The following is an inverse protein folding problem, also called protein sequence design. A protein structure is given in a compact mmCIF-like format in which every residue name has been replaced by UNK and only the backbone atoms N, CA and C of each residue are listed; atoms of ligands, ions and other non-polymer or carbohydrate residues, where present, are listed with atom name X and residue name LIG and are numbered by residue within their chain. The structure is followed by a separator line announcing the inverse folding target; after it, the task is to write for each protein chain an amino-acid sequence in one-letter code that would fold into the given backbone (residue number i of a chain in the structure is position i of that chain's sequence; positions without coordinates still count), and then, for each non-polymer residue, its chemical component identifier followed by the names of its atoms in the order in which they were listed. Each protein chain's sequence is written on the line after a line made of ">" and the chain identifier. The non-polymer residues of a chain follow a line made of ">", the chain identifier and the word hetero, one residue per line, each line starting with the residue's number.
data_IF_704733189862
#
_entry.id   IF_704733189862
#
_cell.length_a   1.000
_cell.length_b   1.000
_cell.length_c   1.000
_cell.angle_alpha   90.00
_cell.angle_beta   90.00
_cell.angle_gamma   90.00
#
_symmetry.space_group_name_H-M   'P 1'
#
loop_
_entity.id
_entity.type
_entity.pdbx_description
1 polymer ?
#
# COMPACT_ATOMS: atom_id res chain seq x y z
N UNK A 1 21.29 52.47 17.27
CA UNK A 1 21.21 51.70 16.14
C UNK A 1 20.86 50.53 16.59
N UNK A 2 21.24 49.87 17.88
CA UNK A 2 21.07 48.29 18.02
C UNK A 2 19.41 47.87 17.58
N UNK A 3 18.44 48.64 18.58
CA UNK A 3 17.05 48.22 18.35
C UNK A 3 16.56 47.80 17.01
N UNK A 4 17.01 48.84 16.04
CA UNK A 4 16.14 48.49 14.69
C UNK A 4 17.03 47.43 14.10
N UNK A 5 18.29 47.01 14.12
CA UNK A 5 19.32 45.94 13.51
C UNK A 5 18.65 44.54 14.34
N UNK A 6 18.20 44.79 15.54
CA UNK A 6 17.58 43.81 16.24
C UNK A 6 16.29 43.41 15.72
N UNK A 7 15.24 44.25 15.09
CA UNK A 7 14.29 43.99 14.82
C UNK A 7 14.09 43.30 13.21
N UNK A 8 15.15 44.00 12.64
CA UNK A 8 14.63 43.34 11.58
C UNK A 8 15.51 41.79 11.39
N UNK A 9 16.34 41.46 11.76
CA UNK A 9 17.01 40.45 12.55
C UNK A 9 15.99 39.15 12.81
N UNK A 10 14.93 39.89 13.08
CA UNK A 10 13.55 38.98 14.00
C UNK A 10 12.85 38.42 13.08
N UNK A 11 12.69 39.81 12.15
CA UNK A 11 11.50 39.72 10.74
C UNK A 11 12.20 39.06 10.16
N UNK A 12 13.61 38.56 9.77
CA UNK A 12 14.05 37.92 9.01
C UNK A 12 13.73 36.11 9.13
N UNK A 13 14.32 36.06 10.67
CA UNK A 13 14.38 34.78 11.08
C UNK A 13 12.56 34.27 11.09
N UNK A 14 11.38 34.91 11.56
CA UNK A 14 10.13 34.60 11.35
C UNK A 14 9.99 34.43 9.77
N UNK A 15 10.02 35.17 8.82
CA UNK A 15 9.72 35.29 7.89
C UNK A 15 10.34 33.41 7.09
N UNK A 16 12.06 33.53 7.55
CA UNK A 16 12.10 32.42 7.19
C UNK A 16 12.04 31.45 7.92
N UNK A 17 11.30 30.95 9.17
CA UNK A 17 10.70 30.37 9.47
C UNK A 17 9.61 29.88 9.44
N UNK A 18 8.96 30.71 8.79
CA UNK A 18 7.29 31.02 7.74
C UNK A 18 7.60 29.97 6.40
N UNK A 19 8.46 30.30 6.02
CA UNK A 19 9.05 29.53 4.49
C UNK A 19 9.40 28.22 4.69
N UNK A 20 9.91 28.05 5.81
CA UNK A 20 10.38 26.48 5.99
C UNK A 20 9.53 25.54 6.49
N UNK A 21 8.29 26.37 7.60
CA UNK A 21 7.12 25.96 8.05
C UNK A 21 6.56 25.01 6.12
N UNK A 22 6.35 26.34 5.28
CA UNK A 22 5.36 25.91 4.38
C UNK A 22 5.93 24.81 3.54
N UNK A 23 6.99 24.61 3.76
CA UNK A 23 8.28 23.80 2.74
C UNK A 23 7.77 22.52 3.29
N UNK A 24 7.55 22.21 4.28
CA UNK A 24 7.75 21.17 4.78
C UNK A 24 6.08 20.90 4.85
N UNK A 25 5.31 21.53 5.41
CA UNK A 25 4.06 21.34 5.22
C UNK A 25 3.65 21.26 3.61
N UNK A 26 4.50 21.28 2.79
CA UNK A 26 3.99 20.79 1.16
C UNK A 26 4.72 19.78 0.98
N UNK A 27 5.37 18.76 1.66
CA UNK A 27 6.00 17.52 1.40
C UNK A 27 5.48 16.73 1.77
N UNK A 28 4.37 16.96 2.90
CA UNK A 28 3.93 16.02 3.78
C UNK A 28 2.26 16.08 2.99
N UNK A 29 1.43 16.96 2.67
CA UNK A 29 0.09 17.13 2.02
C UNK A 29 0.56 18.08 1.01
N UNK A 30 1.61 18.28 -0.04
CA UNK A 30 1.39 18.14 -1.52
C UNK A 30 1.59 17.10 -2.22
N UNK A 31 1.29 17.44 -3.27
CA UNK A 31 1.00 15.91 -4.34
C UNK A 31 2.15 15.17 -4.42
N UNK A 32 2.57 13.91 -3.73
CA UNK A 32 3.83 13.10 -4.17
C UNK A 32 4.13 12.31 -5.43
N UNK A 33 2.95 11.83 -5.84
CA UNK A 33 2.36 11.22 -6.88
C UNK A 33 2.16 12.19 -8.28
N UNK A 34 3.05 11.33 -9.27
CA UNK A 34 2.92 12.00 -10.41
C UNK A 34 2.34 11.62 -11.48
N UNK A 35 2.15 10.48 -11.20
CA UNK A 35 1.53 9.73 -12.29
C UNK A 35 0.18 8.65 -11.79
N UNK A 36 -0.61 8.22 -12.41
CA UNK A 36 -0.82 7.02 -11.86
C UNK A 36 -0.37 5.91 -12.25
N UNK A 37 0.01 4.85 -11.36
CA UNK A 37 0.81 3.57 -10.89
C UNK A 37 -0.16 2.73 -10.03
N UNK A 38 0.14 1.27 -10.35
CA UNK A 38 0.01 0.21 -10.04
C UNK A 38 1.25 -0.23 -8.67
N UNK A 39 1.15 -0.34 -7.84
CA UNK A 39 2.06 -0.69 -6.57
C UNK A 39 1.37 -1.91 -6.11
N UNK A 40 2.40 -3.08 -6.58
CA UNK A 40 2.43 -4.23 -5.89
C UNK A 40 2.97 -4.54 -4.82
N UNK A 41 2.35 -4.94 -3.76
CA UNK A 41 3.24 -4.96 -2.39
C UNK A 41 3.03 -6.39 -1.87
N UNK A 42 4.05 -7.16 -2.15
CA UNK A 42 3.98 -8.84 -2.05
C UNK A 42 3.68 -9.48 -0.51
N UNK A 43 3.01 -10.67 -0.28
CA UNK A 43 3.03 -10.82 1.17
C UNK A 43 4.56 -11.65 1.51
N UNK A 44 5.14 -11.48 0.91
CA UNK A 44 6.81 -11.62 1.33
C UNK A 44 7.62 -10.49 1.05
N UNK A 45 6.95 -9.31 0.91
CA UNK A 45 7.76 -8.28 0.93
C UNK A 45 8.16 -7.87 2.60
N UNK A 46 9.43 -7.29 2.63
CA UNK A 46 10.12 -6.39 3.81
C UNK A 46 9.36 -5.34 3.27
N UNK A 47 10.06 -4.52 4.62
CA UNK A 47 9.71 -2.82 4.73
C UNK A 47 10.89 -2.49 3.41
N UNK A 48 12.28 -3.28 3.72
CA UNK A 48 13.15 -1.96 2.53
C UNK A 48 12.05 -2.30 1.05
N UNK A 49 12.18 -3.51 0.59
CA UNK A 49 11.80 -4.20 -0.58
C UNK A 49 10.34 -3.01 -0.90
N UNK A 50 9.15 -3.48 0.39
CA UNK A 50 8.18 -1.88 -0.27
C UNK A 50 8.53 -0.32 -0.29
N UNK A 51 9.54 -0.07 0.59
CA UNK A 51 10.57 1.36 0.18
C UNK A 51 11.10 1.70 -1.01
N UNK A 52 11.90 0.84 -1.63
CA UNK A 52 12.37 0.17 -3.32
C UNK A 52 10.96 0.75 -4.29
N UNK A 53 10.27 -0.32 -4.23
CA UNK A 53 8.87 -0.17 -4.70
C UNK A 53 8.72 1.35 -5.15
N UNK A 54 8.52 2.01 -3.69
CA UNK A 54 7.62 3.33 -4.00
C UNK A 54 8.70 4.52 -4.42
N UNK A 55 9.72 4.52 -4.05
CA UNK A 55 10.42 5.26 -4.53
C UNK A 55 10.91 5.76 -6.04
N UNK A 56 10.19 4.89 -6.62
CA UNK A 56 10.04 5.35 -7.89
C UNK A 56 8.47 5.48 -8.42
N UNK A 57 7.90 5.98 -7.11
CA UNK A 57 6.08 6.31 -7.52
C UNK A 57 5.85 7.75 -6.93
N UNK A 58 6.86 8.19 -5.66
CA UNK A 58 6.55 9.48 -4.72
C UNK A 58 7.95 10.24 -4.98
N UNK A 59 7.59 11.26 -4.73
CA UNK A 59 8.63 12.48 -5.01
C UNK A 59 9.28 12.65 -3.53
N UNK A 60 8.51 12.64 -2.82
CA UNK A 60 8.95 13.16 -1.53
C UNK A 60 9.19 11.98 -0.97
N UNK A 61 10.65 11.53 -0.55
CA UNK A 61 10.99 10.16 0.53
C UNK A 61 11.23 10.32 1.73
N UNK A 62 12.18 11.65 2.35
CA UNK A 62 12.20 11.87 3.33
C UNK A 62 10.82 12.14 3.68
N UNK A 63 9.76 12.80 3.51
CA UNK A 63 8.88 12.92 4.13
C UNK A 63 7.91 11.61 4.47
N UNK A 64 8.18 10.81 3.22
CA UNK A 64 7.52 9.43 3.04
C UNK A 64 8.01 8.53 4.60
N UNK A 65 9.64 8.29 4.34
CA UNK A 65 10.44 7.99 5.83
C UNK A 65 9.95 8.20 7.05
N UNK A 66 9.68 9.80 7.19
CA UNK A 66 9.47 9.75 8.43
C UNK A 66 8.07 10.15 8.84
N UNK A 67 7.32 9.98 7.77
CA UNK A 67 5.79 10.19 8.60
C UNK A 67 5.38 8.42 8.52
N UNK A 68 6.23 7.46 7.58
CA UNK A 68 6.08 5.93 7.86
C UNK A 68 6.70 5.36 8.98
N UNK A 69 7.57 6.18 9.84
CA UNK A 69 8.21 5.70 10.92
C UNK A 69 7.07 6.15 12.23
N UNK A 70 6.74 7.68 11.97
CA UNK A 70 5.61 8.10 12.81
C UNK A 70 4.71 7.13 13.00
N UNK A 71 3.58 6.36 12.16
CA UNK A 71 3.10 5.46 12.30
C UNK A 71 3.18 3.93 12.26
N UNK A 72 4.69 3.83 12.33
CA UNK A 72 4.92 2.22 12.37
C UNK A 72 4.34 1.30 10.99
N UNK A 73 4.88 2.50 10.72
CA UNK A 73 4.22 1.41 9.08
C UNK A 73 5.14 0.15 8.72
N UNK A 74 6.34 0.20 8.85
CA UNK A 74 6.92 -1.16 8.90
C UNK A 74 6.24 -2.48 9.66
N UNK A 75 5.87 -2.37 10.85
CA UNK A 75 4.73 -3.20 11.75
C UNK A 75 3.28 -3.87 10.79
N UNK A 76 3.02 -2.46 10.26
CA UNK A 76 1.58 -2.70 9.71
C UNK A 76 1.32 -2.55 8.65
N UNK A 77 1.99 -2.45 7.63
CA UNK A 77 1.53 -2.38 6.02
C UNK A 77 0.99 -3.73 5.63
N UNK A 78 0.16 -3.49 4.78
CA UNK A 78 -0.59 -4.62 4.25
C UNK A 78 -0.11 -4.91 2.60
N UNK A 79 0.08 -6.75 2.34
CA UNK A 79 0.28 -6.92 1.28
C UNK A 79 -0.90 -6.25 0.01
N UNK A 80 -0.84 -6.56 -0.76
CA UNK A 80 -1.71 -6.20 -2.07
C UNK A 80 -1.04 -5.45 -3.45
N UNK A 81 -2.47 -5.25 -4.31
CA UNK A 81 -2.15 -3.94 -5.18
C UNK A 81 -3.10 -2.46 -4.42
N UNK A 82 -2.17 -1.67 -5.06
CA UNK A 82 -2.64 -0.31 -4.48
C UNK A 82 -2.42 0.62 -6.04
N UNK A 83 -3.30 0.86 -6.26
CA UNK A 83 -3.90 2.24 -7.31
C UNK A 83 -3.19 3.79 -6.90
N UNK A 84 -1.80 4.19 -6.94
CA UNK A 84 -1.43 5.32 -6.48
C UNK A 84 -2.18 6.32 -7.35
N UNK A 85 -2.77 7.54 -7.27
CA UNK A 85 -3.50 8.17 -8.11
C UNK A 85 -2.66 9.60 -8.36
N UNK A 86 -2.73 10.10 -9.51
CA UNK A 86 -2.14 11.92 -9.48
C UNK A 86 -2.40 12.76 -8.42
N UNK A 87 -1.63 13.54 -8.05
CA UNK A 87 -2.25 14.29 -6.64
C UNK A 87 -1.53 13.80 -5.22
N UNK A 88 -2.08 12.57 -5.02
CA UNK A 88 -1.93 11.65 -3.54
C UNK A 88 -0.88 12.58 -2.59
N UNK A 89 -0.75 12.66 -1.16
CA UNK A 89 0.02 12.98 -0.80
C UNK A 89 0.70 12.04 -0.26
N UNK A 90 2.10 12.16 0.78
CA UNK A 90 2.42 11.26 0.95
C UNK A 90 1.67 10.77 2.33
N UNK A 91 0.91 11.19 3.02
CA UNK A 91 -0.08 10.67 4.19
C UNK A 91 -0.82 10.19 3.57
N UNK A 92 -1.72 10.21 2.31
CA UNK A 92 -2.67 9.46 1.79
C UNK A 92 -2.22 8.24 1.48
N UNK A 93 -0.91 8.34 0.95
CA UNK A 93 -0.15 6.80 0.22
C UNK A 93 0.17 6.35 1.71
N UNK A 94 0.32 6.53 2.75
CA UNK A 94 1.31 5.70 3.85
C UNK A 94 0.02 5.28 4.70
N UNK A 95 -0.97 6.26 4.98
CA UNK A 95 -2.72 5.59 5.06
C UNK A 95 -3.39 4.42 4.64
N UNK A 96 -3.11 4.42 3.20
CA UNK A 96 -3.90 4.01 2.18
C UNK A 96 -2.88 2.62 2.21
N UNK A 97 -1.25 2.59 2.84
CA UNK A 97 -1.00 0.92 2.76
C UNK A 97 -1.01 0.33 4.49
N UNK A 98 -1.12 1.54 4.94
CA UNK A 98 -1.49 0.95 6.67
C UNK A 98 -2.77 -0.10 7.10
N UNK A 99 -3.81 1.00 6.51
CA UNK A 99 -5.18 0.48 6.96
C UNK A 99 -5.73 -0.75 5.64
N UNK A 100 -4.66 -1.12 4.66
CA UNK A 100 -5.19 -1.65 3.59
C UNK A 100 -5.91 -1.85 2.41
N UNK A 101 -6.38 -0.13 2.00
CA UNK A 101 -6.63 0.08 1.09
C UNK A 101 -6.55 -0.41 -0.46
N UNK A 102 -6.59 -1.79 -0.49
CA UNK A 102 -6.17 -2.55 -1.48
C UNK A 102 -7.33 -2.37 -2.30
N UNK A 103 -6.99 -2.03 -3.88
CA UNK A 103 -7.94 -2.05 -5.12
C UNK A 103 -7.98 -3.30 -5.42
N UNK A 104 -8.88 -3.85 -5.45
CA UNK A 104 -9.78 -5.45 -5.90
C UNK A 104 -9.14 -5.38 -7.56
N UNK A 105 -8.73 -6.59 -7.78
CA UNK A 105 -8.59 -6.94 -9.24
C UNK A 105 -9.34 -8.04 -9.55
N UNK A 106 -9.55 -7.58 -10.22
CA UNK A 106 -11.08 -8.49 -11.46
C UNK A 106 -9.93 -9.77 -11.64
N UNK A 107 -11.21 -11.04 -11.21
CA UNK A 107 -10.24 -12.19 -11.59
C UNK A 107 -11.47 -12.84 -12.74
N UNK A 108 -11.48 -13.46 -13.91
CA UNK A 108 -12.13 -13.73 -15.11
C UNK A 108 -11.97 -15.26 -15.10
N UNK A 109 -12.76 -16.40 -14.45
CA UNK A 109 -12.80 -17.90 -14.34
C UNK A 109 -13.58 -18.09 -15.88
N UNK A 110 -12.62 -18.85 -17.00
CA UNK A 110 -13.64 -19.87 -18.15
C UNK A 110 -13.20 -21.02 -17.93
N UNK A 111 -13.95 -21.94 -18.60
CA UNK A 111 -13.67 -23.48 -18.18
C UNK A 111 -12.49 -23.93 -17.09
N UNK A 112 -13.11 -23.57 -15.98
CA UNK A 112 -12.89 -24.27 -14.53
C UNK A 112 -13.66 -25.39 -14.48
N UNK A 113 -13.16 -26.60 -14.09
CA UNK A 113 -13.57 -27.94 -14.36
C UNK A 113 -14.01 -28.81 -12.26
N UNK A 114 -12.34 -28.44 -12.23
CA UNK A 114 -11.20 -28.49 -11.16
C UNK A 114 -11.18 -28.29 -9.89
N UNK A 115 -11.18 -28.56 -8.82
CA UNK A 115 -9.38 -27.37 -7.94
C UNK A 115 -8.33 -27.41 -8.53
N UNK A 116 -8.01 -28.06 -8.86
CA UNK A 116 -6.83 -27.89 -10.17
C UNK A 116 -6.50 -27.12 -10.86
N UNK A 117 -7.62 -27.06 -11.75
CA UNK A 117 -7.48 -26.13 -12.78
C UNK A 117 -8.05 -24.59 -12.01
N UNK A 118 -8.56 -24.65 -11.17
CA UNK A 118 -8.98 -22.70 -10.40
C UNK A 118 -7.75 -22.57 -9.55
N UNK A 119 -7.28 -23.35 -9.02
CA UNK A 119 -5.70 -23.14 -8.30
C UNK A 119 -4.58 -22.28 -9.20
N UNK A 120 -4.30 -23.76 -10.05
CA UNK A 120 -3.64 -22.75 -11.59
C UNK A 120 -3.91 -21.77 -11.99
N UNK A 121 -4.81 -21.51 -12.15
CA UNK A 121 -5.51 -20.08 -12.69
C UNK A 121 -4.83 -19.13 -11.55
N UNK A 122 -5.19 -19.05 -10.28
CA UNK A 122 -4.99 -18.15 -9.02
C UNK A 122 -3.69 -18.25 -8.89
N UNK A 123 -3.18 -19.46 -8.87
CA UNK A 123 -1.09 -19.00 -8.25
C UNK A 123 -1.06 -18.58 -9.63
N UNK A 124 -1.25 -17.85 -11.02
CA UNK A 124 -0.49 -17.44 -12.00
C UNK A 124 -0.86 -15.60 -12.31
N UNK A 125 -2.28 -15.43 -10.95
CA UNK A 125 -2.48 -14.08 -10.89
C UNK A 125 -2.28 -13.58 -9.91
N UNK A 126 -1.91 -14.32 -9.02
CA UNK A 126 -1.66 -13.91 -7.23
C UNK A 126 -0.23 -14.24 -6.67
N UNK A 127 -0.02 -13.63 -5.61
CA UNK A 127 1.92 -13.92 -5.03
C UNK A 127 1.83 -15.11 -4.31
N UNK A 128 0.14 -15.82 -4.15
CA UNK A 128 0.10 -17.15 -3.47
C UNK A 128 0.26 -18.22 -4.31
N UNK A 129 1.03 -19.29 -4.04
CA UNK A 129 0.95 -20.34 -4.47
C UNK A 129 -0.05 -21.49 -4.91
N UNK A 130 -0.07 -22.14 -6.07
CA UNK A 130 -1.10 -22.76 -6.50
C UNK A 130 -1.78 -23.78 -5.43
N UNK A 131 -0.20 -24.16 -5.03
CA UNK A 131 -0.65 -25.35 -3.96
C UNK A 131 -1.21 -24.92 -2.29
N UNK A 132 -1.49 -23.53 -2.24
CA UNK A 132 -2.06 -22.78 -1.25
C UNK A 132 -3.51 -22.78 -1.46
N UNK A 133 -3.62 -22.45 -2.57
CA UNK A 133 -4.83 -22.52 -3.21
C UNK A 133 -5.55 -24.18 -3.33
N UNK A 134 -4.90 -24.92 -3.38
CA UNK A 134 -5.73 -26.45 -3.36
C UNK A 134 -6.04 -26.94 -2.24
N UNK A 135 -4.78 -26.78 -1.16
CA UNK A 135 -5.38 -26.92 0.53
C UNK A 135 -6.24 -26.43 0.87
N UNK A 136 -6.22 -24.98 0.54
CA UNK A 136 -7.91 -24.05 1.20
C UNK A 136 -8.88 -24.71 0.15
N UNK A 137 -8.84 -25.09 -1.03
CA UNK A 137 -10.72 -25.70 -1.51
C UNK A 137 -10.59 -26.93 -0.99
N UNK A 138 -9.55 -28.11 -0.22
CA UNK A 138 -9.81 -29.35 0.19
C UNK A 138 -9.70 -28.86 1.47
N UNK A 139 -9.84 -27.73 2.32
CA UNK A 139 -10.04 -27.94 3.44
C UNK A 139 -11.50 -28.04 4.39
N UNK A 140 -11.19 -29.11 5.27
CA UNK A 140 -12.17 -29.81 5.88
C UNK A 140 -12.53 -28.41 7.17
N UNK A 141 -11.83 -28.13 7.38
CA UNK A 141 -12.09 -26.65 8.74
C UNK A 141 -12.92 -25.85 8.23
N UNK A 142 -12.25 -25.04 6.75
CA UNK A 142 -12.71 -24.47 6.25
C UNK A 142 -13.92 -24.16 5.44
N UNK A 143 -14.11 -25.29 5.10
CA UNK A 143 -15.85 -26.12 4.65
C UNK A 143 -16.87 -26.06 5.60
N UNK A 144 -16.40 -26.58 6.95
CA UNK A 144 -17.51 -26.07 8.21
C UNK A 144 -17.69 -25.03 8.37
N UNK A 145 -16.12 -24.06 8.61
CA UNK A 145 -17.05 -22.67 9.28
C UNK A 145 -17.64 -22.16 8.28
N UNK A 146 -18.31 -22.34 6.48
CA UNK A 146 -18.58 -22.00 5.68
C UNK A 146 -19.68 -22.69 5.40
N UNK A 147 -20.23 -23.80 6.27
CA UNK A 147 -21.60 -24.66 6.58
C UNK A 147 -21.61 -25.41 5.28
N UNK A 148 -20.03 -25.56 4.99
CA UNK A 148 -20.20 -27.24 3.11
C UNK A 148 -19.24 -27.71 3.63
N UNK A 149 -19.41 -28.95 3.17
CA UNK A 149 -18.22 -30.19 2.93
C UNK A 149 -17.29 -29.89 2.40
N UNK A 150 -16.38 -30.43 2.68
CA UNK A 150 -14.73 -30.51 1.47
C UNK A 150 -15.21 -30.95 0.01
N UNK A 151 -16.34 -31.92 -0.31
CA UNK A 151 -16.96 -31.74 -1.76
C UNK A 151 -17.45 -30.82 -2.32
N UNK A 152 -18.49 -30.11 -1.19
CA UNK A 152 -19.14 -29.32 -1.82
C UNK A 152 -18.59 -27.68 -1.72
N UNK A 153 -17.93 -27.69 -1.26
CA UNK A 153 -17.15 -26.24 -1.02
C UNK A 153 -16.48 -25.58 -2.68
N UNK A 154 -16.20 -26.63 -3.16
CA UNK A 154 -15.63 -26.10 -4.37
C UNK A 154 -16.62 -25.60 -5.35
N UNK A 155 -18.14 -25.96 -5.47
CA UNK A 155 -19.29 -25.77 -5.98
C UNK A 155 -19.57 -24.15 -5.95
N UNK A 156 -18.95 -23.41 -4.91
CA UNK A 156 -19.32 -22.29 -4.63
C UNK A 156 -18.21 -21.56 -5.55
N UNK A 157 -17.51 -21.88 -6.41
CA UNK A 157 -16.53 -20.83 -6.94
C UNK A 157 -16.90 -21.75 -8.65
N UNK A 158 -17.56 -22.52 -8.95
CA UNK A 158 -18.35 -22.62 -10.32
C UNK A 158 -19.67 -22.43 -10.93
#
# INVERSE_FOLDING_TARGET
>A
MHKKTLLLLLAILLVAAAAAALIVRNQFYGSAVGQESDLYVSSRADYAGLRDSLARHIRHRWAFDRYAAHLELERSFKPGRYVLRPGMSVIEVVRMLKLGEQTPVRVTFNNVRTPAQLAGKLGRQFDADSVDFIRTFTSDSLARTLGFDSVTLFSMFI
#
